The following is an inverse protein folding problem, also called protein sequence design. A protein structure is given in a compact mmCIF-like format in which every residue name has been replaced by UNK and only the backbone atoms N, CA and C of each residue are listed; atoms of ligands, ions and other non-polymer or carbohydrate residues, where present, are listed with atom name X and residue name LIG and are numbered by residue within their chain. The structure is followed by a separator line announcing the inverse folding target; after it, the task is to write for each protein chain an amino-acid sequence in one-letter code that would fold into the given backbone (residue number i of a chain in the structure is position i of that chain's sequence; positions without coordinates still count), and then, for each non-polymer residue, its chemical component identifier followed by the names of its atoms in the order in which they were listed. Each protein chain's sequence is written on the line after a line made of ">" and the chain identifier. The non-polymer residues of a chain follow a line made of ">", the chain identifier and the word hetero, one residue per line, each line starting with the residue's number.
data_IF_153835396222
#
_entry.id   IF_153835396222
#
_cell.length_a   1.000
_cell.length_b   1.000
_cell.length_c   1.000
_cell.angle_alpha   90.00
_cell.angle_beta   90.00
_cell.angle_gamma   90.00
#
_symmetry.space_group_name_H-M   'P 1'
#
loop_
_entity.id
_entity.type
_entity.pdbx_description
1 polymer ?
#
# COMPACT_ATOMS: atom_id res chain seq x y z
N UNK A 1 -27.29 -20.91 -29.40
CA UNK A 1 -27.38 -19.55 -29.37
C UNK A 1 -26.85 -19.19 -27.86
N UNK A 2 -25.82 -18.54 -27.64
CA UNK A 2 -25.32 -18.62 -26.41
C UNK A 2 -25.70 -17.46 -25.67
N UNK A 3 -25.85 -16.10 -26.55
CA UNK A 3 -26.09 -14.66 -26.30
C UNK A 3 -26.38 -13.66 -27.44
N UNK A 4 -26.79 -12.64 -27.03
CA UNK A 4 -27.16 -11.62 -28.01
C UNK A 4 -26.85 -10.29 -27.03
N UNK A 5 -25.72 -9.90 -28.12
CA UNK A 5 -24.97 -9.06 -27.82
C UNK A 5 -25.58 -7.08 -28.52
N UNK A 6 -25.78 -5.95 -27.89
CA UNK A 6 -25.95 -5.00 -28.39
C UNK A 6 -25.22 -3.65 -28.43
N UNK A 7 -25.63 -2.24 -28.50
CA UNK A 7 -24.77 -1.45 -28.38
C UNK A 7 -23.79 -1.51 -27.35
N UNK A 8 -22.60 -1.08 -27.23
CA UNK A 8 -21.38 -1.20 -25.93
C UNK A 8 -20.87 -2.16 -25.45
N UNK A 9 -21.50 -3.36 -25.92
CA UNK A 9 -21.29 -4.75 -25.55
C UNK A 9 -19.64 -5.22 -25.55
N UNK A 10 -19.33 -5.63 -25.72
CA UNK A 10 -17.82 -6.26 -25.29
C UNK A 10 -17.76 -7.59 -25.66
N UNK A 11 -16.52 -8.43 -26.75
CA UNK A 11 -16.41 -9.82 -26.85
C UNK A 11 -15.14 -10.02 -27.28
N UNK A 12 -14.79 -11.14 -26.57
CA UNK A 12 -13.22 -12.09 -27.28
C UNK A 12 -12.09 -11.71 -26.19
N UNK A 13 -12.71 -10.80 -25.06
CA UNK A 13 -11.96 -11.03 -23.60
C UNK A 13 -11.93 -12.13 -22.84
N UNK A 14 -12.58 -13.04 -22.49
CA UNK A 14 -12.33 -14.03 -22.63
C UNK A 14 -11.08 -14.99 -23.06
N UNK A 15 -10.77 -14.50 -24.03
CA UNK A 15 -9.36 -15.18 -24.87
C UNK A 15 -8.34 -14.53 -24.52
N UNK A 16 -8.66 -13.42 -24.37
CA UNK A 16 -7.35 -12.34 -23.79
C UNK A 16 -6.84 -12.75 -22.68
N UNK A 17 -8.15 -12.78 -21.59
CA UNK A 17 -7.70 -12.70 -20.01
C UNK A 17 -7.35 -14.11 -19.80
N UNK A 18 -7.38 -15.36 -20.25
CA UNK A 18 -7.54 -16.85 -20.18
C UNK A 18 -6.44 -17.49 -20.84
N UNK A 19 -5.74 -16.62 -21.58
CA UNK A 19 -4.78 -17.16 -22.48
C UNK A 19 -5.53 -18.45 -23.36
N UNK A 20 -6.59 -18.73 -23.68
CA UNK A 20 -7.37 -19.78 -24.51
C UNK A 20 -7.66 -19.06 -25.81
N UNK A 21 -7.65 -20.84 -26.27
CA UNK A 21 -8.76 -20.58 -27.87
C UNK A 21 -9.95 -19.67 -27.51
N UNK A 22 -10.51 -19.09 -28.65
CA UNK A 22 -11.54 -18.55 -28.48
C UNK A 22 -12.75 -19.73 -28.14
N UNK A 23 -13.87 -19.36 -26.58
CA UNK A 23 -14.70 -20.07 -26.73
C UNK A 23 -16.00 -19.55 -27.36
N UNK A 24 -16.39 -19.48 -27.95
CA UNK A 24 -17.32 -18.97 -28.77
C UNK A 24 -17.14 -18.38 -30.64
N UNK A 25 -17.90 -18.73 -31.34
CA UNK A 25 -17.69 -17.69 -32.46
C UNK A 25 -18.85 -17.16 -32.59
N UNK A 26 -18.76 -15.63 -33.48
CA UNK A 26 -19.70 -14.63 -33.04
C UNK A 26 -19.85 -14.21 -34.70
N UNK A 27 -21.13 -14.08 -35.19
CA UNK A 27 -21.89 -13.90 -36.18
C UNK A 27 -22.49 -12.55 -36.47
N UNK A 28 -22.39 -11.38 -36.85
CA UNK A 28 -23.19 -10.42 -36.96
C UNK A 28 -24.60 -10.51 -37.22
N UNK A 29 -25.52 -10.11 -36.83
CA UNK A 29 -27.08 -10.12 -37.65
C UNK A 29 -27.50 -9.18 -38.65
N UNK A 30 -26.91 -7.97 -38.57
CA UNK A 30 -26.99 -6.94 -39.00
C UNK A 30 -25.76 -5.96 -39.11
N UNK A 31 -25.21 -4.73 -40.06
CA UNK A 31 -24.25 -4.61 -40.22
C UNK A 31 -23.90 -3.36 -39.16
N UNK A 32 -22.39 -3.78 -38.68
CA UNK A 32 -22.08 -3.24 -37.40
C UNK A 32 -20.75 -2.38 -37.26
N UNK A 33 -20.62 -2.06 -36.33
CA UNK A 33 -19.02 -1.14 -36.74
C UNK A 33 -19.03 -1.60 -35.42
N UNK A 34 -17.42 -2.38 -34.94
CA UNK A 34 -16.79 -2.39 -33.89
C UNK A 34 -15.14 -1.76 -33.93
N UNK A 35 -14.89 -1.52 -32.45
CA UNK A 35 -13.79 -1.02 -32.09
C UNK A 35 -12.61 -2.31 -31.40
N UNK A 36 -11.53 -2.40 -32.21
CA UNK A 36 -10.95 -3.54 -31.70
C UNK A 36 -9.61 -3.05 -31.12
N UNK A 37 -9.16 -4.19 -30.32
CA UNK A 37 -8.36 -3.51 -29.41
C UNK A 37 -7.27 -4.61 -29.29
N UNK A 38 -5.84 -4.71 -29.71
CA UNK A 38 -4.97 -5.46 -29.41
C UNK A 38 -4.71 -6.08 -28.21
N UNK A 39 -4.08 -7.29 -28.10
CA UNK A 39 -3.67 -8.49 -26.86
C UNK A 39 -2.46 -7.12 -26.42
N UNK A 40 -1.63 -6.67 -27.20
CA UNK A 40 -0.30 -5.80 -26.78
C UNK A 40 -0.66 -4.51 -26.45
N UNK A 41 -1.57 -4.13 -26.91
CA UNK A 41 -2.29 -2.59 -26.27
C UNK A 41 -3.12 -2.76 -24.58
N UNK A 42 -4.11 -3.66 -24.86
CA UNK A 42 -4.74 -4.65 -23.62
C UNK A 42 -4.04 -4.92 -22.60
N UNK A 43 -2.73 -5.62 -22.78
CA UNK A 43 -1.99 -5.79 -21.91
C UNK A 43 -1.33 -4.70 -21.27
N UNK A 44 -0.92 -3.76 -22.23
CA UNK A 44 -0.44 -2.59 -22.00
C UNK A 44 -1.33 -1.55 -21.06
N UNK A 45 -2.52 -1.48 -20.82
CA UNK A 45 -3.31 -0.82 -20.53
C UNK A 45 -4.12 -1.40 -19.32
N UNK A 46 -4.14 -2.71 -18.79
CA UNK A 46 -4.18 -3.25 -17.25
C UNK A 46 -3.03 -2.70 -17.31
N UNK A 47 -1.45 -2.49 -17.47
CA UNK A 47 -0.17 -1.94 -16.30
C UNK A 47 -0.61 -1.08 -16.09
N UNK A 48 -1.38 -0.20 -16.80
CA UNK A 48 -1.38 1.21 -16.46
C UNK A 48 -2.57 1.80 -15.46
N UNK A 49 -3.71 1.14 -15.87
CA UNK A 49 -4.64 1.68 -15.14
C UNK A 49 -5.31 0.79 -14.49
N UNK A 50 -5.72 0.97 -12.61
CA UNK A 50 -6.09 -0.02 -11.90
C UNK A 50 -7.64 -0.04 -12.53
N UNK A 51 -7.87 1.16 -12.83
CA UNK A 51 -9.87 1.22 -12.87
C UNK A 51 -10.21 -0.05 -14.73
N UNK A 52 -9.01 -0.07 -15.48
CA UNK A 52 -9.15 -0.70 -16.43
C UNK A 52 -8.67 -2.54 -16.03
N UNK A 53 -8.30 -3.12 -14.96
CA UNK A 53 -7.63 -3.95 -14.30
C UNK A 53 -9.46 -4.25 -13.69
N UNK A 54 -9.83 -3.87 -12.65
CA UNK A 54 -11.08 -3.81 -12.01
C UNK A 54 -12.23 -3.87 -12.87
N UNK A 55 -12.41 -3.51 -14.21
CA UNK A 55 -13.32 -3.54 -14.94
C UNK A 55 -13.76 -4.86 -15.74
N UNK A 56 -12.33 -5.30 -16.05
CA UNK A 56 -11.61 -6.56 -16.72
C UNK A 56 -11.95 -7.55 -15.78
N UNK A 57 -11.95 -7.86 -14.51
CA UNK A 57 -12.08 -8.59 -13.16
C UNK A 57 -13.50 -8.71 -13.07
N UNK A 58 -14.31 -7.95 -13.01
CA UNK A 58 -15.73 -7.67 -13.17
C UNK A 58 -16.38 -8.52 -14.42
N UNK A 59 -15.83 -8.44 -14.93
CA UNK A 59 -16.92 -8.47 -16.66
C UNK A 59 -16.29 -10.19 -16.97
N UNK A 60 -15.09 -10.33 -16.76
CA UNK A 60 -14.93 -11.66 -16.79
C UNK A 60 -15.83 -13.03 -15.52
N UNK A 61 -16.05 -12.05 -14.32
CA UNK A 61 -16.65 -12.67 -13.52
C UNK A 61 -18.19 -13.06 -13.62
N UNK A 62 -18.76 -11.68 -14.09
CA UNK A 62 -20.14 -12.07 -15.02
C UNK A 62 -20.15 -12.88 -16.08
N UNK A 63 -19.18 -13.31 -16.77
CA UNK A 63 -19.25 -13.33 -18.05
C UNK A 63 -19.12 -15.48 -17.88
N UNK A 64 -18.47 -15.45 -17.04
CA UNK A 64 -18.09 -16.99 -16.25
C UNK A 64 -19.37 -17.31 -15.77
N UNK A 65 -19.87 -16.46 -15.38
CA UNK A 65 -21.49 -16.97 -14.48
C UNK A 65 -22.32 -17.02 -15.63
N UNK A 66 -22.34 -16.02 -16.24
CA UNK A 66 -23.14 -16.37 -17.46
C UNK A 66 -23.26 -17.84 -18.46
N UNK A 67 -22.22 -18.10 -18.44
CA UNK A 67 -21.70 -19.34 -19.73
C UNK A 67 -22.03 -20.61 -18.46
N UNK A 68 -21.47 -20.70 -17.72
CA UNK A 68 -21.52 -22.13 -16.79
C UNK A 68 -23.06 -21.98 -16.45
N UNK A 69 -23.95 -21.15 -16.25
CA UNK A 69 -25.59 -21.44 -15.80
C UNK A 69 -26.05 -22.17 -17.10
N UNK A 70 -25.93 -21.50 -18.51
CA UNK A 70 -26.68 -21.75 -19.58
C UNK A 70 -25.90 -23.35 -20.23
N UNK A 71 -24.79 -24.00 -19.81
CA UNK A 71 -24.39 -25.27 -20.64
C UNK A 71 -23.97 -26.03 -19.31
N UNK A 72 -24.34 -27.52 -18.73
CA UNK A 72 -24.07 -28.40 -17.71
C UNK A 72 -23.02 -29.00 -18.45
N UNK A 73 -22.84 -29.05 -19.49
CA UNK A 73 -21.39 -29.63 -20.11
C UNK A 73 -20.19 -29.07 -20.09
N UNK A 74 -20.63 -27.69 -20.00
CA UNK A 74 -19.38 -26.84 -19.85
C UNK A 74 -19.06 -26.64 -17.93
N UNK A 75 -19.40 -26.75 -17.25
CA UNK A 75 -19.61 -26.90 -15.58
C UNK A 75 -18.24 -27.38 -15.45
N UNK A 76 -17.47 -28.34 -16.20
CA UNK A 76 -15.93 -28.96 -15.26
C UNK A 76 -15.11 -28.72 -16.43
N UNK A 77 -15.21 -27.83 -17.35
CA UNK A 77 -14.33 -27.30 -17.86
C UNK A 77 -14.40 -25.28 -17.62
N UNK A 78 -15.51 -24.88 -17.40
CA UNK A 78 -15.39 -23.69 -16.49
C UNK A 78 -14.40 -23.48 -15.23
N UNK A 79 -14.80 -24.09 -14.47
CA UNK A 79 -13.86 -24.16 -13.50
C UNK A 79 -12.55 -24.37 -13.92
N UNK A 80 -11.54 -25.00 -14.70
CA UNK A 80 -10.77 -25.26 -15.01
C UNK A 80 -9.97 -23.59 -15.99
N UNK A 81 -11.28 -23.10 -16.67
CA UNK A 81 -10.92 -21.86 -17.17
C UNK A 81 -11.30 -20.36 -16.58
N UNK A 82 -12.02 -20.79 -15.16
CA UNK A 82 -11.98 -20.00 -14.17
C UNK A 82 -10.29 -19.44 -13.52
N UNK A 83 -10.20 -21.05 -13.23
CA UNK A 83 -8.54 -21.06 -11.97
C UNK A 83 -7.57 -20.49 -13.17
N UNK A 84 -7.43 -20.84 -14.35
CA UNK A 84 -6.61 -20.40 -15.28
C UNK A 84 -6.72 -18.77 -15.64
N UNK A 85 -7.94 -18.21 -16.19
CA UNK A 85 -7.75 -17.20 -16.22
C UNK A 85 -7.39 -16.17 -14.77
N UNK A 86 -8.09 -16.64 -13.70
CA UNK A 86 -7.37 -15.49 -12.43
C UNK A 86 -6.04 -16.19 -12.10
N UNK A 87 -5.13 -16.98 -12.78
CA UNK A 87 -4.23 -17.29 -12.72
C UNK A 87 -2.98 -16.37 -13.58
N UNK A 88 -4.02 -16.44 -15.21
CA UNK A 88 -3.07 -15.28 -16.00
C UNK A 88 -3.71 -13.97 -15.48
N UNK A 89 -4.64 -13.39 -14.86
CA UNK A 89 -4.76 -12.10 -14.24
C UNK A 89 -4.29 -11.91 -13.77
N UNK A 90 -3.70 -12.48 -12.33
CA UNK A 90 -2.77 -12.20 -11.36
C UNK A 90 -1.53 -12.21 -11.96
N UNK A 91 -1.29 -13.01 -12.99
CA UNK A 91 0.40 -12.78 -13.58
C UNK A 91 0.26 -11.36 -14.25
N UNK A 92 -0.81 -10.95 -15.23
CA UNK A 92 -0.37 -9.77 -15.87
C UNK A 92 -0.66 -8.11 -15.05
N UNK A 93 -1.28 -8.68 -13.66
CA UNK A 93 -1.85 -7.66 -12.88
C UNK A 93 -0.09 -7.36 -12.06
N UNK A 94 0.59 -7.88 -12.42
CA UNK A 94 2.16 -8.03 -11.62
C UNK A 94 2.73 -6.18 -11.20
N UNK A 95 1.49 -5.53 -10.60
CA UNK A 95 2.22 -4.61 -9.31
C UNK A 95 1.28 -5.05 -8.35
N UNK A 96 1.72 -5.40 -7.53
CA UNK A 96 1.11 -5.67 -5.96
C UNK A 96 0.72 -4.09 -5.89
N UNK A 97 -0.22 -3.60 -5.69
CA UNK A 97 -0.83 -2.60 -5.75
C UNK A 97 -0.95 -2.18 -4.45
N UNK A 98 -0.75 -0.79 -3.69
CA UNK A 98 -0.92 -0.72 -2.18
C UNK A 98 -2.29 -1.45 -1.50
N UNK A 99 -3.73 -1.15 -2.53
CA UNK A 99 -4.87 -1.70 -2.42
C UNK A 99 -4.70 -3.23 -2.09
N UNK A 100 -3.93 -4.29 -2.88
CA UNK A 100 -3.95 -5.54 -2.85
C UNK A 100 -3.38 -5.95 -0.97
N UNK A 101 -2.45 -5.07 -0.81
CA UNK A 101 -1.75 -5.22 0.36
C UNK A 101 -2.70 -4.58 1.56
N UNK A 102 -3.73 -3.50 1.80
CA UNK A 102 -4.36 -3.32 2.49
C UNK A 102 -5.74 -4.23 2.60
N UNK A 103 -6.25 -4.71 1.53
CA UNK A 103 -7.23 -5.43 1.13
C UNK A 103 -6.60 -6.76 2.11
N UNK A 104 -5.68 -7.58 1.88
CA UNK A 104 -4.76 -8.72 2.71
C UNK A 104 -4.62 -8.63 4.09
N UNK A 105 -4.38 -7.32 4.35
CA UNK A 105 -3.78 -6.78 5.82
C UNK A 105 -5.34 -6.80 6.57
N UNK A 106 -6.67 -6.06 5.52
CA UNK A 106 -7.87 -6.11 6.54
C UNK A 106 -8.68 -7.39 6.41
N UNK A 107 -8.08 -8.00 5.90
CA UNK A 107 -9.18 -9.65 6.37
C UNK A 107 -8.12 -10.15 7.24
N UNK A 108 -7.27 -9.98 7.76
CA UNK A 108 -6.43 -9.91 9.39
C UNK A 108 -6.67 -9.16 9.79
N UNK A 109 -7.77 -9.64 10.92
CA UNK A 109 -8.10 -8.70 12.48
C UNK A 109 -7.07 -8.79 13.23
N UNK A 110 -6.50 -7.59 13.42
CA UNK A 110 -5.61 -7.49 13.98
C UNK A 110 -3.92 -7.29 13.55
N UNK A 111 -3.56 -7.78 12.47
CA UNK A 111 -2.74 -7.68 11.42
C UNK A 111 -1.84 -6.20 11.43
N UNK A 112 -2.96 -5.60 10.76
CA UNK A 112 -2.94 -4.25 9.74
C UNK A 112 -2.29 -3.19 11.29
N UNK A 113 -2.71 -3.37 12.36
CA UNK A 113 -2.34 -2.56 13.74
C UNK A 113 -0.68 -2.92 13.91
N UNK A 114 -0.21 -4.66 14.11
CA UNK A 114 0.58 -4.76 14.43
C UNK A 114 1.62 -4.52 13.15
N UNK A 115 1.38 -4.09 11.80
CA UNK A 115 2.12 -4.04 11.12
C UNK A 115 2.62 -2.16 11.21
N UNK A 116 1.51 -1.25 11.38
CA UNK A 116 1.89 -0.12 11.60
C UNK A 116 2.72 0.02 12.93
N UNK A 117 2.25 -0.73 14.14
CA UNK A 117 3.46 -0.54 15.41
C UNK A 117 4.81 -1.01 14.84
N UNK A 118 4.98 -2.33 14.21
CA UNK A 118 6.21 -2.30 13.86
C UNK A 118 7.02 -1.65 12.84
N UNK A 119 6.05 -0.90 11.75
CA UNK A 119 7.15 -0.10 10.89
C UNK A 119 7.36 1.33 11.66
N UNK A 120 6.19 1.47 12.88
CA UNK A 120 6.96 2.76 13.58
C UNK A 120 8.00 2.17 14.50
N UNK A 121 7.89 1.60 15.14
CA UNK A 121 9.24 0.84 16.17
C UNK A 121 10.31 0.65 14.94
N UNK A 122 10.49 0.25 14.31
CA UNK A 122 11.80 -0.30 13.23
C UNK A 122 12.43 1.17 12.49
N UNK A 123 11.85 2.34 12.97
CA UNK A 123 12.11 3.30 12.14
C UNK A 123 12.43 3.96 13.77
N UNK A 124 11.76 3.79 14.99
CA UNK A 124 11.95 4.52 16.18
C UNK A 124 13.70 4.24 16.54
N UNK A 125 13.59 3.14 15.93
CA UNK A 125 15.56 2.36 16.44
C UNK A 125 17.07 3.48 15.76
N UNK A 126 16.60 3.41 14.83
CA UNK A 126 17.92 4.35 14.04
C UNK A 126 18.20 5.79 15.35
N UNK A 127 16.68 6.76 15.29
CA UNK A 127 16.39 8.01 15.96
C UNK A 127 16.64 7.76 17.40
N UNK A 128 16.01 6.87 17.91
CA UNK A 128 16.48 6.88 19.23
C UNK A 128 18.12 6.66 19.82
N UNK A 129 18.86 6.01 19.12
CA UNK A 129 20.23 5.93 19.28
C UNK A 129 20.80 7.22 19.26
N UNK A 130 20.25 7.84 17.99
CA UNK A 130 21.01 9.17 17.79
C UNK A 130 20.45 10.37 19.04
N UNK A 131 19.40 10.33 19.44
CA UNK A 131 19.13 10.88 20.22
C UNK A 131 20.00 11.20 21.71
N UNK A 132 20.04 9.48 21.84
CA UNK A 132 20.93 9.26 22.90
C UNK A 132 22.64 9.29 22.85
N UNK A 133 23.23 9.58 21.87
CA UNK A 133 24.38 9.57 21.28
C UNK A 133 24.36 11.95 21.44
N UNK A 134 23.13 12.27 20.92
CA UNK A 134 22.80 13.89 21.39
C UNK A 134 23.10 14.69 22.96
N UNK A 135 22.08 13.81 22.94
CA UNK A 135 21.99 14.12 25.01
C UNK A 135 23.28 13.97 25.71
N UNK A 136 24.36 13.20 25.28
CA UNK A 136 25.70 12.76 25.66
C UNK A 136 26.68 13.78 25.71
N UNK A 137 26.37 14.12 23.69
CA UNK A 137 27.67 14.94 23.42
C UNK A 137 26.86 16.20 24.07
N UNK A 138 25.98 17.32 23.99
CA UNK A 138 25.61 18.32 24.80
C UNK A 138 25.76 18.01 26.09
N UNK A 139 25.99 17.41 27.04
CA UNK A 139 26.16 16.69 27.91
C UNK A 139 27.67 16.96 28.84
N UNK A 140 28.42 16.69 27.54
CA UNK A 140 29.78 16.75 27.77
C UNK A 140 30.72 18.25 27.48
N UNK A 141 29.63 18.86 26.31
CA UNK A 141 29.74 20.25 26.29
C UNK A 141 29.14 20.97 27.15
N UNK A 142 28.88 20.86 28.26
CA UNK A 142 27.96 21.51 29.46
C UNK A 142 26.47 22.47 28.40
N UNK A 143 26.62 21.92 27.34
CA UNK A 143 25.10 22.65 26.62
C UNK A 143 24.10 21.97 26.89
N UNK A 144 23.21 22.60 26.89
CA UNK A 144 21.37 22.16 26.88
C UNK A 144 21.14 21.66 25.40
N UNK A 145 20.33 20.53 25.39
CA UNK A 145 20.21 20.45 23.56
C UNK A 145 19.19 21.40 22.69
N UNK A 146 19.38 21.76 21.45
CA UNK A 146 18.95 22.78 21.07
C UNK A 146 16.84 22.11 20.84
N UNK A 147 16.93 22.85 21.85
CA UNK A 147 15.21 23.50 21.70
C UNK A 147 14.39 22.85 20.31
N UNK A 148 15.34 23.79 19.13
CA UNK A 148 14.95 23.64 17.97
C UNK A 148 14.72 21.91 17.13
N UNK A 149 15.89 21.38 17.93
CA UNK A 149 15.83 19.82 17.25
C UNK A 149 14.77 19.10 18.35
N UNK A 150 14.32 19.35 19.49
CA UNK A 150 13.19 18.54 20.34
C UNK A 150 12.38 19.00 19.48
N UNK A 151 11.72 20.76 19.38
CA UNK A 151 10.52 21.02 18.42
C UNK A 151 10.46 19.82 17.39
N UNK A 152 11.40 20.21 16.41
CA UNK A 152 11.33 19.54 15.22
C UNK A 152 11.08 17.29 15.38
N UNK A 153 11.59 17.06 16.18
CA UNK A 153 10.82 15.50 16.53
C UNK A 153 10.02 16.19 16.88
N UNK A 154 9.09 16.23 17.78
CA UNK A 154 7.68 16.50 18.23
C UNK A 154 6.93 16.64 17.14
N UNK A 155 6.99 17.70 16.34
CA UNK A 155 6.30 18.01 14.99
C UNK A 155 6.35 16.95 14.23
N UNK A 156 7.45 16.21 13.98
CA UNK A 156 7.72 15.36 12.78
C UNK A 156 6.70 13.70 13.95
N UNK A 157 6.87 13.57 14.70
CA UNK A 157 6.33 12.58 15.20
C UNK A 157 4.97 12.92 15.39
N UNK A 158 4.05 13.89 16.02
CA UNK A 158 2.76 14.38 16.26
C UNK A 158 1.50 14.14 14.86
N UNK A 159 1.88 14.34 13.59
CA UNK A 159 0.95 13.75 12.50
C UNK A 159 0.98 12.05 12.76
N UNK A 160 1.75 11.50 12.53
CA UNK A 160 1.98 10.10 12.13
C UNK A 160 1.66 9.57 13.75
N UNK A 161 1.87 9.98 15.20
CA UNK A 161 0.81 9.64 15.95
C UNK A 161 -1.18 9.28 16.46
N UNK A 162 -1.01 10.31 15.92
CA UNK A 162 -2.50 10.48 15.55
C UNK A 162 -3.07 10.28 14.39
N UNK A 163 -2.45 9.85 13.10
CA UNK A 163 -3.28 9.16 12.22
C UNK A 163 -3.07 7.27 11.90
N UNK A 164 -2.11 6.68 13.03
CA UNK A 164 -2.11 5.75 13.29
C UNK A 164 -2.52 5.31 14.58
N UNK A 165 -3.67 6.19 15.37
CA UNK A 165 -3.86 5.85 16.57
C UNK A 165 -5.69 6.39 16.42
N UNK A 166 -5.59 6.71 14.84
CA UNK A 166 -7.25 6.99 14.42
C UNK A 166 -7.48 5.72 13.71
N UNK A 167 -6.58 5.23 12.79
CA UNK A 167 -6.62 4.18 12.03
C UNK A 167 -6.40 2.97 12.71
N UNK A 168 -5.85 2.52 13.91
CA UNK A 168 -6.36 1.80 14.56
C UNK A 168 -7.48 1.80 15.12
N UNK A 169 -8.22 2.78 15.34
CA UNK A 169 -9.65 2.99 15.87
C UNK A 169 -10.25 2.81 15.12
N UNK A 170 -10.51 3.01 14.06
CA UNK A 170 -11.04 2.77 12.69
C UNK A 170 -11.67 1.09 12.47
N UNK A 171 -10.36 0.12 12.54
CA UNK A 171 -10.40 -1.00 12.81
C UNK A 171 -10.76 -1.45 13.78
N UNK A 172 -11.30 -1.04 14.66
CA UNK A 172 -11.95 -1.48 16.02
C UNK A 172 -11.28 -1.80 17.62
N UNK A 173 -10.01 -1.23 16.95
CA UNK A 173 -9.23 -1.96 17.97
C UNK A 173 -9.17 -0.91 19.12
N UNK A 174 -9.08 -1.55 20.97
CA UNK A 174 -10.00 -1.20 22.10
C UNK A 174 -8.47 -0.22 22.39
N UNK A 175 -9.02 1.60 22.96
CA UNK A 175 -8.23 2.08 23.51
C UNK A 175 -6.88 1.87 24.20
N UNK A 176 -7.17 0.79 24.97
CA UNK A 176 -6.35 0.42 26.38
C UNK A 176 -5.12 -0.58 25.63
N UNK A 177 -5.56 -1.43 24.58
CA UNK A 177 -4.60 -1.85 23.15
C UNK A 177 -3.84 -0.85 22.91
N UNK A 178 -4.28 0.19 22.09
CA UNK A 178 -3.46 1.08 21.89
C UNK A 178 -2.69 1.92 22.16
N UNK A 179 -3.14 2.39 23.57
CA UNK A 179 -2.08 2.83 24.72
C UNK A 179 -1.22 2.07 24.97
N UNK A 180 -1.58 0.64 25.37
CA UNK A 180 -0.69 -0.40 25.37
C UNK A 180 0.95 -0.34 24.63
N UNK A 181 0.50 -0.11 23.53
CA UNK A 181 1.25 -0.12 22.38
C UNK A 181 2.07 1.10 21.88
N UNK A 182 1.64 2.26 22.67
CA UNK A 182 2.61 3.38 22.45
C UNK A 182 3.03 3.43 23.34
N UNK A 183 3.01 3.32 24.87
CA UNK A 183 3.88 3.11 25.39
C UNK A 183 5.26 1.63 25.74
N UNK A 184 4.38 1.09 24.73
CA UNK A 184 5.78 0.14 24.47
C UNK A 184 6.92 0.69 23.51
N UNK A 185 6.41 1.57 22.64
CA UNK A 185 7.04 2.11 21.85
C UNK A 185 7.74 3.28 22.81
N UNK A 186 7.56 3.54 23.43
CA UNK A 186 8.14 5.17 24.27
C UNK A 186 9.07 4.58 25.35
N UNK A 187 9.02 3.17 25.99
CA UNK A 187 9.73 2.44 26.54
C UNK A 187 10.91 2.37 25.51
N UNK A 188 10.58 1.85 24.59
CA UNK A 188 11.54 0.60 23.80
C UNK A 188 12.56 2.06 22.45
N UNK A 189 12.21 2.97 22.63
CA UNK A 189 12.81 4.50 22.19
C UNK A 189 13.97 5.13 23.35
N UNK A 190 13.57 4.92 24.56
CA UNK A 190 14.00 5.28 25.92
C UNK A 190 15.14 4.17 26.25
N UNK A 191 15.06 3.00 25.53
CA UNK A 191 16.21 2.19 25.87
C UNK A 191 17.27 2.06 24.33
N UNK A 192 16.59 2.29 23.42
CA UNK A 192 17.76 2.42 21.98
C UNK A 192 18.10 4.34 22.67
N UNK A 193 17.63 5.44 23.22
CA UNK A 193 18.47 6.41 23.77
C UNK A 193 19.39 6.47 24.55
N UNK A 194 19.35 5.29 25.54
CA UNK A 194 20.33 4.70 26.75
C UNK A 194 21.49 3.88 26.17
N UNK A 195 20.96 3.13 25.08
CA UNK A 195 22.11 2.33 24.40
C UNK A 195 22.79 3.00 23.35
N UNK A 196 22.05 4.54 22.84
CA UNK A 196 22.83 5.29 21.91
C UNK A 196 23.54 6.25 22.82
N UNK A 197 23.60 6.95 24.14
CA UNK A 197 24.45 7.26 24.90
C UNK A 197 25.27 6.49 25.21
N UNK A 198 25.28 5.22 25.49
CA UNK A 198 26.40 4.22 26.08
C UNK A 198 27.61 3.38 24.78
N UNK A 199 26.86 3.71 23.38
CA UNK A 199 27.90 3.25 22.52
C UNK A 199 28.61 3.88 21.29
N UNK A 200 27.78 5.09 21.50
CA UNK A 200 28.44 6.09 20.57
C UNK A 200 29.46 7.11 21.11
N UNK A 201 30.51 7.50 20.93
CA UNK A 201 31.39 8.47 21.77
C UNK A 201 30.35 9.76 21.18
N UNK A 202 30.78 10.61 22.21
CA UNK A 202 30.59 11.85 22.10
C UNK A 202 31.02 12.85 21.33
N UNK A 203 32.14 12.46 20.84
CA UNK A 203 32.70 13.34 19.38
C UNK A 203 32.81 12.65 18.24
N UNK A 204 31.72 12.04 17.10
CA UNK A 204 32.10 10.90 16.39
C UNK A 204 33.26 11.59 15.32
N UNK A 205 34.15 10.94 14.73
CA UNK A 205 35.44 11.54 14.14
C UNK A 205 35.20 10.36 13.11
N UNK A 206 35.76 11.49 11.65
CA UNK A 206 35.67 10.02 10.21
C UNK A 206 34.49 9.19 10.36
N UNK A 207 34.83 8.42 9.65
CA UNK A 207 33.85 7.50 8.74
C UNK A 207 32.79 7.39 9.74
N UNK A 208 32.89 7.35 11.55
CA UNK A 208 31.38 6.97 11.97
C UNK A 208 30.69 7.78 11.95
N UNK A 209 30.85 9.44 11.97
CA UNK A 209 30.17 10.61 11.73
C UNK A 209 29.32 10.25 10.17
N UNK A 210 30.12 10.09 8.92
CA UNK A 210 29.79 9.90 7.78
C UNK A 210 28.40 8.38 7.84
N UNK A 211 28.77 7.43 8.81
CA UNK A 211 27.98 6.30 8.72
C UNK A 211 26.39 6.48 9.58
N UNK A 212 26.64 7.71 10.62
CA UNK A 212 25.06 7.98 11.22
C UNK A 212 24.49 8.50 10.28
N UNK A 213 24.88 9.96 9.81
CA UNK A 213 24.69 10.82 8.90
C UNK A 213 24.08 10.27 7.37
N UNK A 214 24.85 9.11 7.30
CA UNK A 214 24.17 7.96 6.39
C UNK A 214 23.03 7.55 6.60
N UNK A 215 22.67 6.90 7.65
CA UNK A 215 21.62 6.08 8.58
C UNK A 215 20.51 6.70 8.70
N UNK A 216 20.71 8.00 9.24
CA UNK A 216 19.28 9.28 9.48
C UNK A 216 18.81 9.52 7.58
N UNK A 217 20.18 9.75 7.24
CA UNK A 217 19.41 10.55 5.74
C UNK A 217 18.69 9.65 5.06
N UNK A 218 18.79 8.11 5.08
CA UNK A 218 18.11 7.12 4.84
C UNK A 218 16.85 7.20 5.32
N UNK A 219 16.48 7.06 6.68
CA UNK A 219 15.64 7.04 7.52
C UNK A 219 14.63 8.26 7.13
N UNK A 220 15.21 9.48 7.17
CA UNK A 220 14.50 10.87 6.62
C UNK A 220 13.84 10.39 5.10
N UNK A 221 14.91 9.94 4.39
CA UNK A 221 14.08 9.84 3.14
C UNK A 221 13.29 8.77 3.50
N UNK A 222 13.00 7.54 3.92
CA UNK A 222 12.20 6.93 3.92
C UNK A 222 10.82 7.77 4.94
N UNK A 223 10.91 8.29 5.50
CA UNK A 223 9.99 8.83 6.47
C UNK A 223 9.11 9.33 5.52
N UNK A 224 10.27 10.42 4.34
CA UNK A 224 9.47 11.36 3.53
C UNK A 224 8.75 10.79 2.68
N UNK A 225 9.15 9.82 2.04
CA UNK A 225 8.33 9.02 1.34
C UNK A 225 7.44 7.78 1.54
N UNK A 226 6.79 7.83 3.28
CA UNK A 226 5.94 7.32 3.81
C UNK A 226 4.81 7.97 3.53
N UNK A 227 5.18 9.06 4.09
CA UNK A 227 4.50 10.39 4.32
C UNK A 227 3.81 10.61 3.00
N UNK A 228 4.42 11.18 2.09
CA UNK A 228 3.42 11.39 0.75
C UNK A 228 3.13 9.97 0.23
N UNK A 229 3.32 9.00 0.49
CA UNK A 229 2.54 8.11 -0.48
C UNK A 229 1.24 7.62 0.65
N UNK A 230 1.24 7.82 2.22
CA UNK A 230 0.00 7.37 3.10
C UNK A 230 -0.73 8.40 3.87
N UNK A 231 0.43 9.62 3.89
CA UNK A 231 -0.40 10.76 4.96
C UNK A 231 -1.18 11.95 3.91
N UNK A 232 -0.67 11.90 2.73
CA UNK A 232 -0.69 13.40 1.43
C UNK A 232 -2.37 12.57 1.05
N UNK A 233 -2.87 11.35 0.43
CA UNK A 233 -4.26 10.58 0.03
C UNK A 233 -4.83 10.64 1.31
N UNK A 234 -4.27 10.44 2.25
CA UNK A 234 -5.32 10.42 3.58
C UNK A 234 -6.32 11.75 3.75
N UNK A 235 -4.72 12.46 3.67
CA UNK A 235 -5.52 14.39 3.92
C UNK A 235 -5.98 15.11 2.73
N UNK A 236 -5.93 14.20 1.66
CA UNK A 236 -6.59 14.63 0.21
C UNK A 236 -8.16 14.13 0.60
N UNK A 237 -8.20 12.99 0.94
CA UNK A 237 -9.48 12.40 1.08
C UNK A 237 -10.57 12.21 2.52
N UNK A 238 -10.02 12.81 3.32
CA UNK A 238 -10.29 13.47 4.92
C UNK A 238 -10.61 14.66 4.62
N UNK A 239 -9.94 15.59 3.74
CA UNK A 239 -10.00 17.26 3.63
C UNK A 239 -11.29 17.74 3.12
N UNK A 240 -11.88 16.70 2.19
CA UNK A 240 -12.81 16.90 1.08
C UNK A 240 -12.50 18.19 0.37
N UNK A 241 -13.30 18.46 -0.65
CA UNK A 241 -13.13 19.83 -1.26
C UNK A 241 -12.88 21.07 -1.32
N UNK A 242 -12.56 21.36 -0.17
CA UNK A 242 -12.57 23.17 0.66
C UNK A 242 -11.47 23.38 0.51
N UNK A 243 -10.26 22.40 0.55
CA UNK A 243 -8.55 22.80 0.72
C UNK A 243 -7.95 22.45 -0.92
N UNK A 244 -8.86 22.26 -1.64
CA UNK A 244 -8.24 21.89 -2.88
C UNK A 244 -8.45 23.82 -3.60
N UNK A 245 -7.84 24.55 -3.47
CA UNK A 245 -7.94 26.19 -3.68
C UNK A 245 -8.22 26.47 -5.43
N UNK A 246 -9.46 25.16 -5.79
CA UNK A 246 -9.81 25.57 -7.43
C UNK A 246 -11.15 25.86 -7.42
N UNK A 247 -11.43 26.82 -7.27
CA UNK A 247 -12.37 27.52 -7.67
C UNK A 247 -12.44 28.35 -9.19
#
# INVERSE_FOLDING_TARGET
>A
MIDELGTGDTFGEMALISDQPRSATIRTVDEVEVYTLQKVDFEYLLKLSPAMQEASRKLMAERLHSITARDDSFKKEAGLWEEKALKNFNRLSLTVTSHDLEAEMSKQKGGSATAIWLGIALDGIPESLIIGMLVISAAAHDQAMSIAFIAGVFLANLPEAMSSAVTMRRQGINLRKIFSMWTSLCIMTGIGAMIGALIFPVDPQGAMRYFISGIEGVAAGAMLTMIANTMLPEAFEQGGSTISGIS
#
